data_IF_896084121292
#
_entry.id   IF_896084121292
#
_cell.length_a   1.000
_cell.length_b   1.000
_cell.length_c   1.000
_cell.angle_alpha   90.00
_cell.angle_beta   90.00
_cell.angle_gamma   90.00
#
_symmetry.space_group_name_H-M   'P 1'
#
loop_
_entity.id
_entity.type
_entity.pdbx_description
1 polymer ?
#
# COMPACT_ATOMS: atom_id res chain seq x y z
N UNK A 1 -28.97 -38.63 14.74
CA UNK A 1 -27.59 -37.97 13.55
C UNK A 1 -27.89 -36.97 13.22
N UNK A 2 -26.62 -35.98 14.12
CA UNK A 2 -27.13 -34.46 14.40
C UNK A 2 -26.62 -33.57 13.48
N UNK A 3 -27.04 -32.78 12.57
CA UNK A 3 -26.56 -32.19 11.59
C UNK A 3 -25.46 -31.57 11.54
N UNK A 4 -24.68 -31.37 10.40
CA UNK A 4 -23.40 -30.43 10.37
C UNK A 4 -23.90 -28.98 10.28
N UNK A 5 -23.58 -28.32 11.82
CA UNK A 5 -23.10 -27.02 11.66
C UNK A 5 -22.55 -26.61 10.40
N UNK A 6 -23.35 -26.01 9.33
CA UNK A 6 -22.88 -25.56 8.26
C UNK A 6 -22.09 -24.27 8.46
N UNK A 7 -20.71 -24.61 8.98
CA UNK A 7 -20.30 -23.07 9.17
C UNK A 7 -20.45 -22.31 7.96
N UNK A 8 -20.74 -21.21 7.79
CA UNK A 8 -21.08 -20.60 6.68
C UNK A 8 -19.80 -20.05 5.95
N UNK A 9 -19.61 -20.75 4.71
CA UNK A 9 -18.46 -20.67 3.67
C UNK A 9 -19.07 -19.43 3.00
N UNK A 10 -18.19 -18.45 3.26
CA UNK A 10 -18.56 -16.96 2.44
C UNK A 10 -17.17 -17.19 1.46
N UNK A 11 -18.04 -16.63 0.00
CA UNK A 11 -16.93 -15.95 -0.93
C UNK A 11 -16.29 -14.66 -0.90
N UNK A 12 -14.95 -14.71 -1.52
CA UNK A 12 -14.36 -14.04 -1.55
C UNK A 12 -14.66 -12.60 -2.11
N UNK A 13 -15.74 -12.63 -3.12
CA UNK A 13 -16.74 -11.27 -3.18
C UNK A 13 -17.31 -10.97 -2.06
N UNK A 14 -18.05 -11.88 -1.40
CA UNK A 14 -18.71 -11.65 -0.21
C UNK A 14 -18.33 -11.21 1.05
N UNK A 15 -16.88 -11.42 1.21
CA UNK A 15 -15.81 -10.49 2.13
C UNK A 15 -14.70 -9.41 1.32
N UNK A 16 -14.80 -8.97 -0.14
CA UNK A 16 -13.92 -8.32 -0.80
C UNK A 16 -12.70 -8.55 -0.56
N UNK A 17 -12.56 -9.32 -0.32
CA UNK A 17 -11.00 -9.83 -0.25
C UNK A 17 -10.15 -9.93 -2.09
N UNK A 18 -9.58 -9.38 -2.08
CA UNK A 18 -8.77 -9.01 -3.35
C UNK A 18 -7.72 -9.94 -2.99
N UNK A 19 -7.05 -10.99 -3.61
CA UNK A 19 -5.57 -11.26 -3.35
C UNK A 19 -4.89 -10.66 -2.88
N UNK A 20 -3.88 -11.17 -1.62
CA UNK A 20 -3.12 -10.56 -1.15
C UNK A 20 -1.46 -9.96 -2.26
N UNK A 21 -1.65 -11.09 -3.36
CA UNK A 21 -0.60 -10.68 -4.11
C UNK A 21 -1.04 -9.10 -4.93
N UNK A 22 -2.60 -9.22 -5.47
CA UNK A 22 -2.95 -7.82 -5.91
C UNK A 22 -2.74 -7.01 -4.84
N UNK A 23 -3.06 -6.61 -4.20
CA UNK A 23 -2.99 -6.00 -3.13
C UNK A 23 -1.72 -5.46 -2.60
N UNK A 24 -0.63 -6.24 -2.62
CA UNK A 24 0.54 -5.92 -2.00
C UNK A 24 1.29 -5.37 -3.24
N UNK A 25 0.77 -5.68 -4.56
CA UNK A 25 1.34 -4.83 -5.75
C UNK A 25 0.95 -3.38 -5.81
N UNK A 26 -0.23 -3.14 -5.92
CA UNK A 26 -0.94 -2.19 -5.11
C UNK A 26 -0.24 -0.85 -4.26
N UNK A 27 0.48 -1.34 -3.27
CA UNK A 27 1.08 -0.62 -2.40
C UNK A 27 2.34 -0.45 -2.36
N UNK A 28 3.15 -1.89 -3.09
CA UNK A 28 4.57 -1.73 -3.21
C UNK A 28 4.86 -1.04 -3.91
N UNK A 29 4.06 -1.19 -5.40
CA UNK A 29 4.52 -0.52 -6.95
C UNK A 29 5.11 0.64 -6.41
N UNK A 30 3.96 2.01 -5.80
CA UNK A 30 4.27 3.00 -5.74
C UNK A 30 5.31 3.22 -4.14
N UNK A 31 5.16 2.62 -3.35
CA UNK A 31 6.32 2.89 -2.57
C UNK A 31 7.84 2.47 -3.48
N UNK A 32 8.17 1.03 -3.77
CA UNK A 32 9.23 1.53 -4.77
C UNK A 32 9.66 2.08 -5.96
N UNK A 33 8.60 2.61 -6.32
CA UNK A 33 8.83 4.00 -7.18
C UNK A 33 9.20 5.49 -6.56
N UNK A 34 8.68 5.45 -5.43
CA UNK A 34 9.47 6.59 -4.59
C UNK A 34 10.54 6.53 -4.05
N UNK A 35 11.05 5.01 -3.35
CA UNK A 35 12.42 4.77 -3.02
C UNK A 35 13.33 4.87 -4.19
N UNK A 36 13.02 4.45 -5.38
CA UNK A 36 14.00 4.66 -6.52
C UNK A 36 13.88 5.69 -7.00
N UNK A 37 13.28 6.63 -6.93
CA UNK A 37 13.55 7.90 -7.77
C UNK A 37 14.20 8.37 -6.13
N UNK A 38 14.04 8.83 -4.85
CA UNK A 38 15.02 9.23 -3.88
C UNK A 38 16.34 8.30 -3.81
N UNK A 39 16.52 7.25 -4.10
CA UNK A 39 17.94 6.53 -4.36
C UNK A 39 18.93 7.30 -5.53
N UNK A 40 18.06 7.46 -6.65
CA UNK A 40 18.47 8.36 -8.07
C UNK A 40 18.77 9.70 -8.11
N UNK A 41 18.33 10.34 -6.92
CA UNK A 41 18.92 11.54 -6.46
C UNK A 41 19.55 11.71 -5.15
N UNK A 42 20.14 10.26 -5.03
CA UNK A 42 21.54 10.37 -3.79
C UNK A 42 21.27 9.95 -2.51
N UNK A 43 20.26 10.05 -2.15
CA UNK A 43 19.33 9.75 -0.76
C UNK A 43 18.63 8.43 -0.76
N UNK A 44 18.29 8.27 0.90
CA UNK A 44 17.96 7.28 1.69
C UNK A 44 16.46 6.61 0.55
N UNK A 45 15.98 5.47 0.45
CA UNK A 45 15.19 4.90 0.29
C UNK A 45 14.13 4.66 1.56
N UNK A 46 14.46 5.50 2.56
CA UNK A 46 13.46 5.90 3.78
C UNK A 46 12.33 6.94 3.30
N UNK A 47 10.95 6.41 2.99
CA UNK A 47 10.08 7.42 3.32
C UNK A 47 9.78 8.39 4.12
N UNK A 48 10.48 8.08 5.41
CA UNK A 48 10.18 9.39 6.67
C UNK A 48 11.29 10.36 6.77
N UNK A 49 12.55 10.21 5.94
CA UNK A 49 13.40 10.48 5.82
C UNK A 49 13.54 11.94 5.00
N UNK A 50 13.59 12.98 5.12
CA UNK A 50 13.32 14.65 4.18
C UNK A 50 14.18 13.87 2.88
N UNK A 51 13.20 14.68 1.97
CA UNK A 51 13.12 14.28 0.65
C UNK A 51 14.47 14.78 0.25
N UNK A 52 15.64 13.62 -0.51
CA UNK A 52 16.85 14.07 -1.27
C UNK A 52 16.71 15.22 -1.80
N UNK A 53 18.22 16.45 -2.21
CA UNK A 53 18.25 17.49 -1.81
C UNK A 53 18.56 17.52 -3.41
N UNK A 54 18.89 18.31 -4.19
CA UNK A 54 19.01 18.41 -6.32
C UNK A 54 20.60 17.98 -6.33
N UNK A 55 20.89 16.87 -6.64
CA UNK A 55 22.51 16.49 -6.95
C UNK A 55 23.18 17.82 -7.53
N UNK A 56 24.60 17.92 -7.43
CA UNK A 56 25.37 18.59 -8.46
C UNK A 56 24.95 18.53 -9.33
N UNK A 57 25.35 19.40 -10.64
CA UNK A 57 25.44 19.38 -12.21
C UNK A 57 24.04 18.54 -12.85
N UNK A 58 22.85 18.41 -11.99
CA UNK A 58 21.48 18.09 -12.12
C UNK A 58 20.86 19.16 -12.52
N UNK A 59 20.51 19.09 -14.07
CA UNK A 59 19.15 20.42 -14.25
C UNK A 59 18.46 20.60 -13.53
N UNK A 60 18.15 21.90 -13.59
CA UNK A 60 16.85 21.81 -11.96
C UNK A 60 15.30 21.58 -12.45
N UNK A 61 15.29 21.40 -13.79
CA UNK A 61 14.12 20.57 -14.61
C UNK A 61 14.30 19.37 -14.40
N UNK A 62 14.73 18.68 -14.12
CA UNK A 62 15.22 17.19 -14.49
C UNK A 62 14.86 16.88 -12.73
N UNK A 63 15.03 17.58 -11.62
CA UNK A 63 15.23 17.40 -10.68
C UNK A 63 13.56 17.63 -10.47
N UNK A 64 12.97 18.75 -10.66
CA UNK A 64 11.49 19.23 -10.63
C UNK A 64 10.30 18.03 -11.18
N UNK A 65 10.94 17.35 -12.31
CA UNK A 65 10.40 16.41 -12.75
C UNK A 65 10.17 15.36 -11.87
N UNK A 66 11.17 14.62 -11.44
CA UNK A 66 11.41 13.47 -10.40
C UNK A 66 10.76 14.08 -8.87
N UNK A 67 10.80 15.26 -8.52
CA UNK A 67 9.60 15.35 -7.54
C UNK A 67 8.51 15.20 -7.48
N UNK A 68 7.68 15.57 -8.93
CA UNK A 68 6.46 15.52 -9.39
C UNK A 68 6.32 13.95 -9.26
N UNK A 69 7.03 12.78 -9.92
CA UNK A 69 6.86 11.87 -10.22
C UNK A 69 7.01 11.21 -8.76
N UNK A 70 7.81 11.38 -7.57
CA UNK A 70 8.36 11.05 -6.54
C UNK A 70 6.85 11.43 -5.61
N UNK A 71 6.08 12.89 -5.88
CA UNK A 71 4.93 12.90 -5.23
C UNK A 71 3.72 12.50 -5.42
N UNK A 72 3.53 12.20 -7.17
CA UNK A 72 2.56 11.36 -7.53
C UNK A 72 2.61 10.53 -6.73
N UNK A 73 3.75 9.21 -7.02
CA UNK A 73 4.00 7.57 -6.72
C UNK A 73 3.51 7.50 -5.20
N UNK A 74 4.17 8.72 -4.39
CA UNK A 74 3.72 8.64 -2.86
C UNK A 74 1.99 8.98 -2.48
N UNK A 75 1.39 10.12 -3.05
CA UNK A 75 0.04 9.95 -3.08
C UNK A 75 -0.43 8.74 -3.53
N UNK A 76 -0.02 7.51 -4.25
CA UNK A 76 -0.77 6.23 -5.10
C UNK A 76 -0.22 5.59 -3.49
N UNK A 77 0.66 5.71 -3.02
CA UNK A 77 1.17 4.88 -2.28
C UNK A 77 -0.08 4.93 -0.85
N UNK A 78 0.00 6.33 -0.50
CA UNK A 78 -0.84 6.74 0.77
C UNK A 78 -2.25 5.97 0.62
N UNK A 79 -2.95 6.67 -0.93
CA UNK A 79 -4.16 5.88 -0.86
C UNK A 79 -4.08 4.42 -1.05
N UNK A 80 -3.70 3.97 -1.86
CA UNK A 80 -3.50 2.14 -1.71
C UNK A 80 -3.29 1.56 0.10
N UNK A 81 -2.65 2.27 0.46
CA UNK A 81 -2.64 2.26 1.86
C UNK A 81 -3.95 2.25 2.87
N UNK A 82 -4.58 3.68 2.82
CA UNK A 82 -5.61 3.82 2.93
C UNK A 82 -6.77 3.01 2.77
N UNK A 83 -6.69 2.33 1.58
CA UNK A 83 -7.54 1.44 1.40
C UNK A 83 -7.45 0.08 1.93
N UNK A 84 -6.33 -0.25 2.00
CA UNK A 84 -5.51 -1.31 2.68
C UNK A 84 -5.91 -1.57 4.18
N UNK A 85 -6.05 -0.59 5.04
CA UNK A 85 -6.21 -0.08 6.17
C UNK A 85 -7.43 -0.19 7.09
N UNK A 86 -8.46 0.45 5.76
CA UNK A 86 -10.03 0.40 5.97
C UNK A 86 -10.48 -1.10 5.58
N UNK A 87 -9.52 -2.26 4.99
CA UNK A 87 -10.20 -3.58 4.50
C UNK A 87 -9.53 -4.54 5.91
N UNK A 88 -8.34 -3.99 6.75
CA UNK A 88 -8.15 -4.32 7.69
C UNK A 88 -9.16 -4.18 9.00
N UNK A 89 -9.07 -2.89 9.09
CA UNK A 89 -10.24 -2.75 10.32
C UNK A 89 -11.90 -3.71 9.93
N UNK A 90 -12.13 -3.87 9.08
CA UNK A 90 -13.45 -4.55 8.38
C UNK A 90 -13.31 -5.78 9.15
N UNK A 91 -11.96 -6.09 8.97
CA UNK A 91 -11.81 -7.78 8.81
C UNK A 91 -12.01 -7.83 10.61
N UNK A 92 -11.02 -7.37 11.29
CA UNK A 92 -10.54 -7.27 12.47
C UNK A 92 -12.42 -7.50 13.22
N UNK A 93 -13.08 -6.51 12.80
CA UNK A 93 -14.57 -6.29 13.71
C UNK A 93 -15.34 -7.60 13.27
N UNK A 94 -15.38 -7.99 12.11
CA UNK A 94 -15.96 -9.34 11.75
C UNK A 94 -15.34 -10.34 12.18
N UNK A 95 -14.41 -10.57 12.40
CA UNK A 95 -13.32 -11.19 13.37
C UNK A 95 -13.77 -11.70 14.82
N UNK A 96 -14.10 -10.04 15.25
CA UNK A 96 -14.33 -9.92 16.75
C UNK A 96 -15.84 -10.36 17.05
N UNK A 97 -16.58 -10.20 15.81
CA UNK A 97 -18.03 -10.47 15.90
C UNK A 97 -18.43 -11.78 15.45
N UNK A 98 -17.29 -12.52 15.07
CA UNK A 98 -17.78 -14.24 15.27
C UNK A 98 -16.90 -14.69 16.55
N UNK A 99 -18.47 -15.40 17.32
CA UNK A 99 -18.29 -15.80 18.48
C UNK A 99 -17.08 -17.07 18.55
N UNK A 100 -16.38 -16.83 19.43
CA UNK A 100 -15.66 -18.20 19.87
C UNK A 100 -16.54 -18.84 20.49
N UNK A 101 -16.33 -20.02 19.31
CA UNK A 101 -17.09 -21.33 19.90
C UNK A 101 -15.39 -22.16 20.71
#
# INVERSE_FOLDING_TARGET
MRGIEAGRFRCRHCHRLAYASTRADAVDRPRRRVQRIRMRLGGTANLQAPFPSKPPRMHRRTYWRRYDEAAAAEAAYTAALLTVLEQTSARIERAADQPLE
#
